data_IF_875477788664
#
_entry.id   IF_875477788664
#
_cell.length_a   1.000
_cell.length_b   1.000
_cell.length_c   1.000
_cell.angle_alpha   90.00
_cell.angle_beta   90.00
_cell.angle_gamma   90.00
#
_symmetry.space_group_name_H-M   'P 1'
#
loop_
_entity.id
_entity.type
_entity.pdbx_description
1 polymer ?
#
# COMPACT_ATOMS: atom_id res chain seq x y z
N UNK A 1 -18.64 79.44 3.05
CA UNK A 1 -19.31 78.12 3.42
C UNK A 1 -18.58 77.35 1.82
N UNK A 2 -18.37 76.42 2.53
CA UNK A 2 -17.62 75.40 1.33
C UNK A 2 -18.51 74.04 0.39
N UNK A 3 -18.72 74.09 -0.65
CA UNK A 3 -19.70 73.58 -1.38
C UNK A 3 -18.91 71.82 -1.26
N UNK A 4 -19.18 70.47 -0.63
CA UNK A 4 -18.43 69.56 -0.22
C UNK A 4 -19.39 68.60 -1.32
N UNK A 5 -18.74 67.93 -2.15
CA UNK A 5 -18.94 67.00 -3.05
C UNK A 5 -18.61 65.40 -2.71
N UNK A 6 -19.72 64.89 -2.21
CA UNK A 6 -19.15 62.95 -1.48
C UNK A 6 -19.22 62.43 -2.54
N UNK A 7 -18.36 61.92 -3.80
CA UNK A 7 -18.13 60.70 -4.36
C UNK A 7 -18.83 59.10 -3.76
N UNK A 8 -20.04 58.76 -4.33
CA UNK A 8 -20.16 56.96 -3.76
C UNK A 8 -19.14 56.44 -4.70
N UNK A 9 -17.94 55.70 -3.81
CA UNK A 9 -17.23 54.16 -4.32
C UNK A 9 -17.95 53.55 -4.43
N UNK A 10 -18.90 52.78 -5.89
CA UNK A 10 -19.18 51.65 -5.94
C UNK A 10 -18.42 50.33 -5.64
N UNK A 11 -17.82 49.89 -4.45
CA UNK A 11 -17.28 48.50 -3.97
C UNK A 11 -18.35 47.08 -5.13
N UNK A 12 -17.75 46.73 -6.37
CA UNK A 12 -18.34 45.82 -7.06
C UNK A 12 -17.50 44.58 -6.08
N UNK A 13 -18.40 43.80 -4.89
CA UNK A 13 -17.86 42.53 -4.69
C UNK A 13 -18.39 41.81 -5.36
N UNK A 14 -17.24 40.44 -6.15
CA UNK A 14 -17.47 40.12 -7.18
C UNK A 14 -17.47 38.47 -6.12
N UNK A 15 -18.67 38.16 -5.57
CA UNK A 15 -18.94 36.35 -5.00
C UNK A 15 -18.66 35.89 -5.75
N UNK A 16 -17.36 34.98 -6.13
CA UNK A 16 -17.66 33.98 -6.90
C UNK A 16 -17.88 32.81 -5.98
N UNK A 17 -19.18 32.38 -5.54
CA UNK A 17 -19.73 31.39 -4.93
C UNK A 17 -19.69 30.20 -5.70
N UNK A 18 -18.81 29.24 -5.81
CA UNK A 18 -18.48 27.69 -6.67
C UNK A 18 -19.97 27.04 -6.05
N UNK A 19 -20.53 26.69 -6.81
CA UNK A 19 -21.66 25.89 -6.74
C UNK A 19 -21.18 24.27 -7.01
N UNK A 20 -21.03 23.49 -6.44
CA UNK A 20 -21.17 22.27 -6.23
C UNK A 20 -22.30 21.57 -6.30
N UNK A 21 -22.48 21.42 -7.72
CA UNK A 21 -23.51 20.51 -8.65
C UNK A 21 -23.45 19.53 -7.77
N UNK A 22 -24.21 18.30 -7.05
CA UNK A 22 -24.29 17.35 -6.76
C UNK A 22 -24.53 16.18 -7.90
N UNK A 23 -23.93 15.46 -8.50
CA UNK A 23 -24.62 14.31 -9.17
C UNK A 23 -26.14 13.70 -8.38
N UNK A 24 -27.02 14.28 -8.78
CA UNK A 24 -28.41 13.63 -8.16
C UNK A 24 -28.65 12.75 -9.67
N UNK A 25 -29.61 11.68 -9.15
CA UNK A 25 -29.90 10.29 -9.54
C UNK A 25 -31.10 10.63 -10.81
N UNK A 26 -31.13 12.35 -11.11
CA UNK A 26 -31.74 13.10 -12.14
C UNK A 26 -31.35 12.63 -13.62
N UNK A 27 -29.78 12.60 -13.69
CA UNK A 27 -29.08 12.47 -14.38
C UNK A 27 -28.85 10.78 -14.96
N UNK A 28 -30.18 10.42 -15.49
CA UNK A 28 -30.48 8.98 -16.20
C UNK A 28 -29.32 8.93 -16.89
N UNK A 29 -28.40 7.90 -17.28
CA UNK A 29 -27.10 7.81 -17.76
C UNK A 29 -27.85 7.11 -19.15
N UNK A 30 -27.83 8.37 -20.16
CA UNK A 30 -28.51 8.34 -21.11
C UNK A 30 -27.82 7.14 -21.98
N UNK A 31 -29.15 6.10 -22.43
CA UNK A 31 -29.32 5.02 -22.66
C UNK A 31 -27.85 4.35 -24.20
N UNK A 32 -27.54 5.79 -24.58
CA UNK A 32 -25.73 5.87 -25.91
C UNK A 32 -25.03 6.27 -24.56
N UNK A 33 -24.71 6.66 -23.73
CA UNK A 33 -23.54 6.05 -23.19
C UNK A 33 -23.47 4.86 -22.41
N UNK A 34 -24.82 4.65 -22.07
CA UNK A 34 -24.64 2.97 -21.50
C UNK A 34 -23.83 1.85 -22.56
N UNK A 35 -24.81 2.08 -23.65
CA UNK A 35 -24.56 1.40 -24.78
C UNK A 35 -22.80 1.39 -25.35
N UNK A 36 -22.66 2.82 -24.91
CA UNK A 36 -20.94 2.75 -25.44
C UNK A 36 -19.64 2.15 -24.73
N UNK A 37 -20.25 1.87 -23.38
CA UNK A 37 -19.46 1.88 -22.28
C UNK A 37 -19.64 0.56 -22.05
N UNK A 38 -20.96 -0.33 -22.37
CA UNK A 38 -21.08 -1.44 -22.05
C UNK A 38 -19.96 -2.53 -22.24
N UNK A 39 -19.64 -2.87 -23.46
CA UNK A 39 -17.89 -3.67 -24.11
C UNK A 39 -16.76 -3.54 -22.82
N UNK A 40 -16.76 -2.81 -22.57
CA UNK A 40 -15.13 -2.31 -22.04
C UNK A 40 -15.76 -2.59 -20.61
N UNK A 41 -17.31 -2.76 -20.33
CA UNK A 41 -17.52 -2.85 -18.69
C UNK A 41 -17.90 -4.61 -18.55
N UNK A 42 -18.08 -5.13 -20.30
CA UNK A 42 -17.98 -6.65 -19.78
C UNK A 42 -16.89 -7.36 -19.76
N UNK A 43 -15.98 -6.54 -20.18
CA UNK A 43 -14.55 -6.78 -20.86
C UNK A 43 -13.63 -7.08 -19.25
N UNK A 44 -14.03 -5.88 -18.53
CA UNK A 44 -13.37 -5.50 -17.21
C UNK A 44 -13.99 -7.07 -16.27
N UNK A 45 -15.58 -6.83 -16.42
CA UNK A 45 -16.09 -7.88 -15.20
C UNK A 45 -15.59 -9.06 -15.13
N UNK A 46 -15.15 -9.43 -16.58
CA UNK A 46 -14.52 -10.56 -17.23
C UNK A 46 -12.94 -10.78 -16.48
N UNK A 47 -12.16 -10.03 -16.92
CA UNK A 47 -11.55 -9.96 -15.94
C UNK A 47 -10.83 -9.80 -14.97
N UNK A 48 -11.82 -9.22 -14.03
CA UNK A 48 -12.43 -9.13 -12.54
C UNK A 48 -12.54 -10.36 -11.66
N UNK A 49 -12.80 -10.92 -12.60
CA UNK A 49 -13.65 -12.40 -12.63
C UNK A 49 -13.12 -13.74 -12.33
N UNK A 50 -11.90 -13.39 -13.03
CA UNK A 50 -10.95 -14.22 -13.06
C UNK A 50 -10.44 -15.17 -12.31
N UNK A 51 -10.85 -16.39 -11.34
CA UNK A 51 -9.80 -17.19 -10.43
C UNK A 51 -8.36 -17.49 -10.39
N UNK A 52 -7.96 -16.85 -9.96
CA UNK A 52 -6.37 -16.82 -9.54
C UNK A 52 -5.73 -17.85 -8.96
N UNK A 53 -6.25 -17.89 -7.50
CA UNK A 53 -6.23 -19.71 -6.57
C UNK A 53 -6.87 -19.72 -5.94
N UNK A 54 -6.46 -20.02 -4.64
CA UNK A 54 -7.57 -20.39 -3.82
C UNK A 54 -7.27 -19.74 -2.10
N UNK A 55 -8.08 -19.61 -1.30
CA UNK A 55 -7.77 -19.28 0.39
C UNK A 55 -8.50 -20.67 0.97
N UNK A 56 -7.78 -21.81 1.92
CA UNK A 56 -8.30 -22.62 2.75
C UNK A 56 -8.75 -22.17 4.02
N UNK A 57 -8.73 -20.48 4.12
CA UNK A 57 -9.01 -19.81 5.36
C UNK A 57 -9.44 -18.35 5.14
N UNK A 58 -10.24 -17.74 6.00
CA UNK A 58 -10.22 -15.95 5.69
C UNK A 58 -8.47 -15.46 5.80
N UNK A 59 -8.24 -14.59 5.18
CA UNK A 59 -7.02 -13.55 5.30
C UNK A 59 -7.54 -12.02 6.20
N UNK A 60 -7.79 -12.35 6.86
CA UNK A 60 -8.78 -11.27 7.72
C UNK A 60 -7.32 -9.67 8.21
N UNK A 61 -8.28 -8.49 7.80
CA UNK A 61 -7.05 -7.52 8.03
C UNK A 61 -7.36 -7.13 9.09
N UNK A 62 -6.54 -7.59 9.77
CA UNK A 62 -6.71 -7.15 11.68
C UNK A 62 -5.37 -6.35 11.92
N UNK A 63 -5.49 -5.76 13.11
CA UNK A 63 -4.19 -4.68 13.56
C UNK A 63 -4.46 -5.13 15.68
N UNK A 64 -2.86 -4.97 15.41
CA UNK A 64 -1.34 -4.92 14.63
C UNK A 64 -0.65 -5.72 14.11
N UNK A 65 -1.63 -7.39 14.38
CA UNK A 65 -0.91 -8.46 13.36
C UNK A 65 -2.22 -8.80 12.62
N UNK A 66 -1.98 -9.42 11.64
CA UNK A 66 -2.91 -10.04 10.73
C UNK A 66 -2.30 -11.57 9.45
N UNK A 67 -2.99 -12.30 9.73
CA UNK A 67 -2.43 -13.61 8.57
C UNK A 67 -2.39 -12.99 7.20
N UNK A 68 -3.62 -11.89 6.97
CA UNK A 68 -3.43 -11.11 5.76
C UNK A 68 -1.74 -10.42 5.49
N UNK A 69 -1.50 -9.57 6.91
CA UNK A 69 -0.19 -8.35 6.66
C UNK A 69 1.23 -9.91 6.16
N UNK A 70 1.24 -10.72 7.58
CA UNK A 70 1.89 -11.46 7.10
C UNK A 70 1.92 -12.13 5.84
N UNK A 71 1.00 -12.82 5.42
CA UNK A 71 0.75 -13.01 3.58
C UNK A 71 1.74 -12.49 2.31
N UNK A 72 0.88 -10.83 2.61
CA UNK A 72 1.05 -9.80 2.09
C UNK A 72 2.71 -9.33 2.30
N UNK A 73 3.29 -9.43 3.00
CA UNK A 73 4.87 -9.20 3.32
C UNK A 73 5.64 -10.33 2.97
N UNK A 74 4.94 -11.89 2.70
CA UNK A 74 5.93 -13.00 2.37
C UNK A 74 6.17 -12.96 0.79
N UNK A 75 4.43 -13.06 0.43
CA UNK A 75 4.25 -12.63 -0.94
C UNK A 75 5.38 -11.88 -1.42
N UNK A 76 5.33 -10.78 -1.43
CA UNK A 76 6.38 -9.44 -1.69
C UNK A 76 7.42 -10.06 -1.63
N UNK A 77 8.34 -10.56 -0.69
CA UNK A 77 9.44 -11.03 -0.28
C UNK A 77 10.04 -12.00 -1.17
N UNK A 78 8.93 -12.92 -0.91
CA UNK A 78 9.35 -14.15 -2.49
C UNK A 78 9.40 -13.76 -4.00
N UNK A 79 8.33 -12.71 -4.02
CA UNK A 79 8.33 -12.20 -5.80
C UNK A 79 9.15 -11.61 -6.04
N UNK A 80 9.77 -10.65 -5.48
CA UNK A 80 10.84 -9.76 -5.49
C UNK A 80 12.42 -10.03 -5.04
N UNK A 81 12.71 -11.29 -4.81
CA UNK A 81 14.10 -12.12 -4.42
C UNK A 81 14.16 -13.12 -5.03
N UNK A 82 12.77 -14.19 -5.34
CA UNK A 82 13.22 -15.34 -6.29
C UNK A 82 14.23 -15.14 -7.50
N UNK A 83 14.52 -14.00 -8.26
CA UNK A 83 15.12 -14.12 -8.72
C UNK A 83 16.64 -13.74 -8.75
N UNK A 84 17.14 -12.94 -7.30
CA UNK A 84 17.83 -11.86 -6.80
C UNK A 84 19.07 -13.04 -6.03
N UNK A 85 20.28 -12.90 -6.00
CA UNK A 85 20.99 -13.28 -5.17
C UNK A 85 21.38 -12.31 -4.03
N UNK A 86 21.03 -12.46 -3.01
CA UNK A 86 20.81 -11.21 -1.90
C UNK A 86 22.39 -12.06 -1.04
N UNK A 87 23.02 -10.34 -1.33
CA UNK A 87 24.53 -9.97 -0.34
C UNK A 87 23.73 -9.88 0.79
N UNK A 88 22.85 -9.08 1.42
CA UNK A 88 22.72 -8.32 2.59
C UNK A 88 21.04 -8.78 2.45
N UNK A 89 20.72 -8.53 4.46
CA UNK A 89 19.67 -9.19 4.68
C UNK A 89 18.83 -7.95 3.78
N UNK A 90 17.49 -9.00 3.22
CA UNK A 90 16.37 -8.42 2.92
C UNK A 90 15.13 -8.38 3.49
N UNK A 91 14.33 -7.25 3.98
CA UNK A 91 13.12 -7.02 4.75
C UNK A 91 12.14 -6.37 3.86
N UNK A 92 10.72 -7.12 4.36
CA UNK A 92 9.88 -6.79 4.00
C UNK A 92 9.19 -5.75 5.21
N UNK A 93 8.53 -4.46 4.37
CA UNK A 93 8.18 -3.43 6.06
C UNK A 93 6.93 -2.59 5.01
N UNK A 94 5.77 -3.20 4.80
CA UNK A 94 4.62 -2.48 4.78
C UNK A 94 3.51 -2.15 5.53
N UNK A 95 2.86 -0.61 5.37
CA UNK A 95 1.89 0.03 6.12
C UNK A 95 0.74 -0.85 6.03
N UNK A 96 0.17 -0.97 7.29
CA UNK A 96 -1.24 -1.70 7.01
C UNK A 96 -1.95 -0.85 6.71
N UNK A 97 -2.32 0.16 6.75
CA UNK A 97 -3.44 0.91 5.21
C UNK A 97 -3.13 0.80 3.95
N UNK A 98 -2.26 0.34 3.48
CA UNK A 98 -2.44 -0.08 2.25
C UNK A 98 -2.99 -1.44 1.81
N UNK A 99 -3.53 -2.24 2.87
CA UNK A 99 -4.36 -3.48 2.09
C UNK A 99 -5.63 -2.71 3.16
N UNK A 100 -6.31 -3.15 2.74
CA UNK A 100 -7.98 -2.38 2.05
C UNK A 100 -9.04 -3.34 2.77
N UNK A 101 -9.09 -4.28 2.15
CA UNK A 101 -9.48 -5.68 2.97
C UNK A 101 -9.43 -6.98 3.11
N UNK A 102 -10.46 -8.17 3.42
CA UNK A 102 -9.93 -8.75 3.80
C UNK A 102 -10.17 -10.00 2.57
N UNK A 103 -9.56 -11.22 2.59
CA UNK A 103 -9.44 -12.19 1.49
C UNK A 103 -10.41 -13.62 2.54
N UNK A 104 -12.08 -13.40 1.90
CA UNK A 104 -12.64 -14.43 2.36
C UNK A 104 -11.94 -16.01 1.60
N UNK A 105 -12.46 -16.93 2.97
CA UNK A 105 -12.17 -18.46 2.32
C UNK A 105 -12.79 -18.46 0.85
N UNK A 106 -11.73 -19.79 0.09
CA UNK A 106 -12.53 -19.94 -1.28
C UNK A 106 -11.79 -19.51 -2.12
N UNK A 107 -12.67 -19.33 -3.51
CA UNK A 107 -12.07 -19.36 -4.50
C UNK A 107 -11.84 -17.21 -4.72
N UNK A 108 -10.24 -16.79 -5.04
CA UNK A 108 -9.85 -15.60 -5.21
C UNK A 108 -9.83 -15.41 -6.77
N UNK A 109 -10.60 -14.23 -6.63
CA UNK A 109 -10.84 -13.60 -8.23
C UNK A 109 -9.35 -12.23 -8.38
N UNK A 110 -9.37 -11.89 -9.53
CA UNK A 110 -8.43 -10.77 -9.60
C UNK A 110 -9.20 -9.68 -9.33
N UNK A 111 -10.49 -9.46 -9.13
CA UNK A 111 -11.16 -8.52 -8.19
C UNK A 111 -11.00 -7.93 -6.59
N UNK A 112 -10.82 -9.47 -6.21
CA UNK A 112 -10.53 -9.59 -4.73
C UNK A 112 -9.15 -8.71 -4.65
N UNK A 113 -7.82 -9.21 -5.34
CA UNK A 113 -6.82 -8.16 -5.10
C UNK A 113 -6.76 -6.95 -5.82
N UNK A 114 -7.39 -6.62 -6.83
CA UNK A 114 -8.03 -4.90 -6.63
C UNK A 114 -9.24 -4.00 -5.74
N UNK A 115 -9.77 -4.45 -4.60
CA UNK A 115 -10.23 -4.49 -3.45
C UNK A 115 -9.05 -4.27 -2.56
N UNK A 116 -8.30 -5.58 -2.15
CA UNK A 116 -7.20 -5.51 -1.19
C UNK A 116 -6.39 -4.57 -1.42
N UNK A 117 -5.58 -4.37 -2.55
CA UNK A 117 -4.88 -3.26 -2.96
C UNK A 117 -5.35 -2.40 -4.16
N UNK A 118 -5.94 -0.99 -3.32
CA UNK A 118 -6.84 -0.54 -4.70
C UNK A 118 -5.77 0.54 -5.26
N UNK A 119 -4.63 1.42 -4.75
CA UNK A 119 -3.80 2.03 -4.91
C UNK A 119 -2.62 1.53 -6.10
N UNK A 120 -2.19 2.73 -6.85
CA UNK A 120 -1.66 1.94 -7.78
C UNK A 120 0.13 2.07 -7.21
N UNK A 121 0.86 1.85 -6.01
CA UNK A 121 1.83 1.74 -5.33
C UNK A 121 2.99 0.63 -6.42
N UNK A 122 3.70 1.46 -6.56
CA UNK A 122 5.11 0.25 -6.55
C UNK A 122 5.55 -0.04 -6.19
N UNK A 123 6.86 -0.94 -6.77
CA UNK A 123 7.49 -1.70 -5.74
C UNK A 123 8.83 -0.85 -5.08
N UNK A 124 9.11 -0.51 -3.92
CA UNK A 124 10.77 -0.07 -3.94
C UNK A 124 11.31 -0.63 -3.38
N UNK A 125 12.62 -0.54 -3.47
CA UNK A 125 13.57 -1.30 -2.68
C UNK A 125 14.84 -0.14 -2.17
N UNK A 126 14.66 0.60 -0.96
CA UNK A 126 15.39 1.09 -0.22
C UNK A 126 16.48 0.19 0.58
N UNK A 127 18.02 0.47 0.55
CA UNK A 127 18.99 0.14 1.01
C UNK A 127 18.98 1.29 2.25
N UNK A 128 19.15 0.64 3.08
CA UNK A 128 19.80 1.46 4.38
C UNK A 128 21.52 1.36 5.20
N UNK A 129 22.32 2.09 5.84
CA UNK A 129 22.68 1.79 6.51
C UNK A 129 21.98 0.80 8.11
N UNK A 130 22.73 -0.57 8.63
CA UNK A 130 22.44 -0.88 9.77
C UNK A 130 22.80 -0.10 11.02
N UNK A 131 23.32 0.95 10.93
CA UNK A 131 23.29 2.41 12.16
C UNK A 131 22.06 3.18 12.43
N UNK A 132 21.10 3.05 11.15
CA UNK A 132 19.72 3.41 11.60
C UNK A 132 18.95 2.32 12.10
N UNK A 133 19.04 1.01 12.44
CA UNK A 133 18.02 0.30 13.20
C UNK A 133 17.31 1.18 14.12
N UNK A 134 18.75 1.63 15.29
CA UNK A 134 17.95 2.65 16.15
C UNK A 134 16.11 3.37 15.46
N UNK A 135 16.45 4.22 14.62
CA UNK A 135 16.02 5.09 13.93
C UNK A 135 14.13 4.23 13.89
N UNK A 136 14.39 3.56 13.09
CA UNK A 136 13.58 2.24 12.44
C UNK A 136 12.71 1.72 13.35
N UNK A 137 13.28 1.45 14.76
CA UNK A 137 12.80 1.33 15.83
C UNK A 137 11.80 2.18 16.97
N UNK A 138 12.57 3.64 16.79
CA UNK A 138 11.90 4.25 17.28
C UNK A 138 10.25 4.99 16.45
N UNK A 139 10.40 4.90 15.18
CA UNK A 139 9.31 5.03 14.26
C UNK A 139 8.28 4.28 14.13
N UNK A 140 8.55 2.67 14.50
CA UNK A 140 7.69 1.61 14.61
C UNK A 140 7.23 1.68 16.13
N UNK A 141 7.92 1.94 17.27
CA UNK A 141 7.04 2.01 18.19
C UNK A 141 6.06 2.95 18.64
N UNK A 142 5.74 3.86 17.57
CA UNK A 142 4.52 4.91 17.04
C UNK A 142 3.91 4.39 16.34
N UNK A 143 3.68 2.99 15.71
CA UNK A 143 2.87 2.71 14.44
C UNK A 143 1.69 1.86 14.98
N UNK A 144 0.87 2.98 15.89
CA UNK A 144 -0.52 2.11 16.51
C UNK A 144 -1.34 0.85 15.71
N UNK A 145 -1.54 1.08 14.47
CA UNK A 145 -2.05 0.25 13.53
C UNK A 145 -0.73 -0.96 12.85
N UNK A 146 0.43 -0.93 13.43
CA UNK A 146 1.41 -2.42 13.40
C UNK A 146 1.48 -1.88 11.76
N UNK A 147 2.95 -2.55 11.40
CA UNK A 147 3.24 -2.87 10.22
C UNK A 147 2.93 -4.46 9.89
N UNK A 148 3.16 -4.52 8.39
CA UNK A 148 3.57 -5.91 8.10
C UNK A 148 5.03 -6.62 7.43
N UNK A 149 5.39 -7.22 8.63
CA UNK A 149 6.97 -7.50 7.94
C UNK A 149 7.14 -8.87 7.47
N UNK A 150 8.39 -8.99 6.82
CA UNK A 150 8.71 -10.22 6.18
C UNK A 150 10.12 -10.12 6.29
N UNK A 151 10.67 -11.41 7.28
CA UNK A 151 12.06 -11.38 7.44
C UNK A 151 12.56 -10.69 8.35
N UNK A 152 11.88 -10.28 9.33
CA UNK A 152 11.99 -9.60 10.48
C UNK A 152 10.61 -9.34 11.64
N UNK A 153 11.27 -9.23 12.73
CA UNK A 153 10.40 -8.95 14.27
C UNK A 153 10.60 -7.52 14.44
N UNK A 154 9.54 -6.97 14.72
CA UNK A 154 9.33 -6.08 16.01
C UNK A 154 9.03 -6.79 17.02
N UNK A 155 9.44 -6.12 18.25
CA UNK A 155 8.93 -6.99 19.95
C UNK A 155 9.49 -5.93 20.35
N UNK A 156 8.72 -5.35 21.82
CA UNK A 156 9.24 -4.58 22.88
C UNK A 156 10.29 -3.69 22.12
N UNK A 157 9.96 -2.86 21.14
CA UNK A 157 10.57 -1.62 20.59
C UNK A 157 12.36 -2.14 20.02
N UNK A 158 12.25 -3.66 19.71
CA UNK A 158 13.45 -3.83 18.99
C UNK A 158 13.11 -4.80 17.97
N UNK A 159 13.97 -4.30 16.78
CA UNK A 159 13.40 -4.58 15.81
C UNK A 159 14.85 -5.91 15.55
N UNK A 160 14.26 -7.43 14.87
CA UNK A 160 15.33 -8.45 14.83
C UNK A 160 15.19 -8.57 13.22
N UNK A 161 16.33 -8.35 12.72
CA UNK A 161 16.50 -8.83 11.36
C UNK A 161 17.11 -10.23 10.88
N UNK A 162 15.93 -11.07 10.26
CA UNK A 162 16.37 -12.59 9.73
C UNK A 162 17.85 -12.34 9.01
N UNK A 163 18.87 -13.28 9.58
CA UNK A 163 20.13 -13.30 8.81
C UNK A 163 21.03 -12.31 8.38
N UNK A 164 20.75 -10.87 9.19
CA UNK A 164 21.39 -9.86 9.84
C UNK A 164 22.92 -10.43 10.72
N UNK A 165 24.11 -10.36 9.94
CA UNK A 165 25.14 -10.59 10.45
C UNK A 165 25.91 -9.88 11.09
N UNK A 166 26.79 -9.44 11.67
CA UNK A 166 28.34 -8.63 12.59
C UNK A 166 28.92 -7.83 11.40
N UNK A 167 29.47 -8.23 10.18
CA UNK A 167 30.00 -8.16 9.03
C UNK A 167 28.94 -7.41 7.95
N UNK A 168 27.65 -7.26 8.20
CA UNK A 168 26.98 -6.75 7.31
C UNK A 168 26.37 -5.00 7.78
N UNK A 169 27.09 -4.06 6.55
CA UNK A 169 26.76 -2.71 7.28
C UNK A 169 25.64 -2.68 6.87
N UNK A 170 24.92 -3.22 5.87
CA UNK A 170 23.41 -2.44 5.16
C UNK A 170 22.56 -3.48 5.61
N UNK A 171 21.32 -2.83 5.79
CA UNK A 171 19.57 -3.91 5.64
C UNK A 171 19.30 -3.25 4.27
N UNK A 172 18.64 -4.19 3.36
CA UNK A 172 17.61 -3.60 2.33
C UNK A 172 16.21 -3.46 2.73
N UNK A 173 15.45 -2.81 2.28
CA UNK A 173 13.88 -3.14 2.51
C UNK A 173 13.40 -3.10 1.42
N UNK A 174 11.79 -3.77 1.15
CA UNK A 174 11.24 -3.80 0.21
C UNK A 174 9.97 -3.41 0.70
N UNK A 175 9.66 -2.40 -0.20
CA UNK A 175 8.13 -1.61 0.44
C UNK A 175 7.48 -1.09 -0.95
N UNK A 176 6.35 -0.05 -0.16
CA UNK A 176 6.05 0.60 -1.33
C UNK A 176 6.83 2.15 -1.27
N UNK A 177 6.37 2.39 -3.06
CA UNK A 177 6.97 3.70 -3.12
C UNK A 177 6.08 4.83 -2.32
N UNK A 178 5.21 4.31 -2.03
CA UNK A 178 4.64 5.96 -1.15
C UNK A 178 5.42 5.87 0.58
N UNK A 179 5.98 4.92 0.92
CA UNK A 179 6.58 4.67 2.64
C UNK A 179 8.11 4.89 1.57
N UNK A 180 8.60 4.67 0.93
CA UNK A 180 9.86 4.97 0.36
C UNK A 180 10.11 6.82 0.65
N UNK A 181 8.99 7.36 0.26
CA UNK A 181 9.15 8.79 -0.10
C UNK A 181 8.30 9.65 1.39
N UNK A 182 8.26 8.55 2.58
CA UNK A 182 7.82 9.27 3.55
C UNK A 182 6.37 8.95 4.38
N UNK A 183 5.61 8.38 3.33
CA UNK A 183 4.38 8.29 3.94
C UNK A 183 4.15 7.73 5.10
N UNK A 184 2.95 7.37 5.96
CA UNK A 184 2.53 7.13 6.94
C UNK A 184 3.73 7.46 8.05
N UNK A 185 4.24 8.70 8.18
CA UNK A 185 5.85 9.47 8.83
C UNK A 185 6.71 8.19 8.47
N UNK A 186 7.20 7.32 7.43
CA UNK A 186 8.34 6.67 7.70
C UNK A 186 9.75 7.02 7.04
N UNK A 187 9.70 8.45 8.05
CA UNK A 187 10.93 9.17 7.69
C UNK A 187 12.17 8.58 7.29
N UNK A 188 12.05 7.63 8.35
CA UNK A 188 13.61 6.81 7.99
C UNK A 188 13.99 6.67 7.07
N UNK A 189 12.95 6.25 5.65
CA UNK A 189 13.38 6.05 4.36
C UNK A 189 14.10 7.43 3.51
N UNK A 190 13.70 8.26 3.90
CA UNK A 190 14.32 9.56 3.36
C UNK A 190 15.66 10.41 3.25
N UNK A 191 16.42 9.33 3.59
CA UNK A 191 17.78 9.43 4.21
C UNK A 191 18.15 8.13 3.42
N UNK A 192 18.15 7.42 2.49
CA UNK A 192 18.21 6.07 2.41
C UNK A 192 20.10 6.34 1.54
N UNK A 193 20.91 5.50 1.45
CA UNK A 193 21.91 5.48 0.66
C UNK A 193 21.71 4.52 -0.44
N UNK A 194 20.52 4.29 -0.94
CA UNK A 194 20.60 4.56 -2.53
C UNK A 194 18.82 3.80 -2.11
N UNK A 195 17.93 4.13 -3.33
CA UNK A 195 16.61 3.58 -3.52
C UNK A 195 16.31 3.29 -5.01
N UNK A 196 15.99 2.37 -5.20
CA UNK A 196 15.15 1.67 -6.70
C UNK A 196 13.91 1.68 -6.62
N UNK A 197 13.59 2.74 -7.57
CA UNK A 197 11.66 2.36 -7.92
C UNK A 197 11.51 1.87 -8.89
N UNK A 198 10.93 0.50 -8.42
CA UNK A 198 10.79 -0.74 -10.02
C UNK A 198 9.28 0.19 -10.54
N UNK A 199 9.44 -0.55 -11.78
CA UNK A 199 8.22 -0.21 -12.47
C UNK A 199 6.78 -1.29 -12.21
N UNK A 200 6.95 -2.64 -11.36
CA UNK A 200 5.90 -3.33 -11.09
C UNK A 200 5.05 -3.11 -10.20
N UNK A 201 3.85 -2.59 -10.35
CA UNK A 201 3.01 -2.29 -9.45
C UNK A 201 2.96 -3.40 -8.40
N UNK A 202 2.91 -3.56 -7.25
CA UNK A 202 2.40 -4.31 -5.76
C UNK A 202 1.40 -5.26 -6.52
N UNK A 203 -0.08 -4.48 -6.54
CA UNK A 203 -1.25 -5.42 -7.18
C UNK A 203 -0.50 -6.65 -8.08
N UNK A 204 0.05 -6.35 -8.75
CA UNK A 204 0.30 -7.33 -10.40
C UNK A 204 1.45 -8.29 -9.25
N UNK A 205 2.36 -7.89 -8.25
CA UNK A 205 2.97 -8.32 -7.86
C UNK A 205 1.95 -9.50 -6.84
N UNK A 206 1.14 -9.33 -6.15
CA UNK A 206 -0.23 -10.07 -5.14
C UNK A 206 -0.42 -10.75 -6.41
N UNK A 207 -0.89 -10.97 -7.30
CA UNK A 207 -1.75 -11.61 -8.24
C UNK A 207 -1.39 -12.56 -8.85
N UNK A 208 0.42 -12.28 -8.96
CA UNK A 208 1.31 -13.23 -9.65
C UNK A 208 1.67 -14.26 -8.34
N UNK A 209 1.80 -13.67 -7.02
CA UNK A 209 2.30 -14.34 -6.25
C UNK A 209 1.02 -15.51 -5.52
N UNK A 210 -0.67 -15.21 -6.00
CA UNK A 210 -0.84 -16.17 -5.96
C UNK A 210 -1.29 -17.01 -6.55
N UNK A 211 -1.11 -16.40 -7.95
CA UNK A 211 -1.42 -17.32 -9.37
C UNK A 211 0.17 -18.75 -9.03
N UNK A 212 1.05 -18.10 -8.80
CA UNK A 212 2.25 -18.67 -8.55
C UNK A 212 2.14 -19.90 -6.76
N UNK A 213 1.67 -19.26 -5.80
CA UNK A 213 1.20 -20.73 -4.69
C UNK A 213 0.06 -21.18 -5.22
N UNK A 214 -0.81 -20.89 -6.06
CA UNK A 214 -2.61 -21.74 -5.79
C UNK A 214 -3.23 -21.53 -4.66
N UNK A 215 -2.78 -21.68 -3.79
CA UNK A 215 -3.38 -21.68 -2.67
C UNK A 215 -2.62 -21.23 -1.20
N UNK A 216 -2.88 -20.13 -0.61
CA UNK A 216 -2.21 -19.22 -0.11
C UNK A 216 -1.57 -19.91 0.97
N UNK A 217 -0.41 -19.39 1.56
CA UNK A 217 0.35 -19.77 2.14
C UNK A 217 -0.51 -19.20 4.01
N UNK A 218 -1.70 -19.55 4.88
CA UNK A 218 -1.86 -19.13 5.70
C UNK A 218 -0.53 -19.46 7.04
N UNK A 219 -0.26 -18.02 7.48
CA UNK A 219 0.66 -17.67 8.92
C UNK A 219 0.49 -16.91 9.64
N UNK A 220 0.27 -17.06 11.28
CA UNK A 220 -0.41 -16.45 12.08
C UNK A 220 0.39 -15.68 13.25
N UNK A 221 1.44 -15.86 13.24
CA UNK A 221 2.87 -16.01 14.22
C UNK A 221 2.20 -14.20 13.78
N UNK A 222 2.72 -13.38 15.47
CA UNK A 222 2.87 -11.98 15.79
C UNK A 222 3.80 -11.56 15.69
N UNK A 223 4.63 -10.51 13.94
CA UNK A 223 5.79 -10.48 13.90
C UNK A 223 5.49 -8.90 14.24
N UNK A 224 4.72 -8.32 14.84
CA UNK A 224 4.90 -6.88 15.44
C UNK A 224 4.53 -6.78 17.04
N UNK A 225 5.24 -7.19 17.80
CA UNK A 225 4.35 -7.10 19.11
C UNK A 225 5.40 -5.48 19.79
N UNK A 226 4.95 -4.43 19.70
CA UNK A 226 5.37 -3.15 19.75
C UNK A 226 5.34 -2.63 21.26
#
# INVERSE_FOLDING_TARGET
>A
GLFVIGACSHNISLHSGTKNMGLDQSYASKVEISSMIQPYSDSLSAEMGEVIGRADTSFDLAYPNSNLMNWAADALLQQETQAVKMREPVVVLLNAGGLRSSINRGEITVGDLYKLMPFDNVVAWVRLPVERISEIEKNLSQQAKGVALSNARFEKGKLTVSNLLPEHTHITFITSDYLAFGGDKMTFFLQPESVNISRRNMRDVFIQAVKQQGTLTNRTEKRYIP
#
